data_IF_088252850122
#
_entry.id   IF_088252850122
#
_cell.length_a   1.000
_cell.length_b   1.000
_cell.length_c   1.000
_cell.angle_alpha   90.00
_cell.angle_beta   90.00
_cell.angle_gamma   90.00
#
_symmetry.space_group_name_H-M   'P 1'
#
loop_
_entity.id
_entity.type
_entity.pdbx_description
1 polymer ?
#
# COMPACT_ATOMS: atom_id res chain seq x y z
N UNK A 1 0.68 5.94 -9.62
CA UNK A 1 1.17 7.26 -9.29
C UNK A 1 0.97 7.36 -7.76
N UNK A 2 2.15 8.04 -7.21
CA UNK A 2 2.59 8.16 -5.71
C UNK A 2 2.40 9.66 -5.43
N UNK A 3 1.21 10.06 -4.30
CA UNK A 3 1.03 11.37 -3.91
C UNK A 3 1.15 11.63 -2.22
N UNK A 4 1.86 12.24 -1.83
CA UNK A 4 1.69 13.30 -0.77
C UNK A 4 0.02 13.32 -0.36
N UNK A 5 -0.40 13.12 0.97
CA UNK A 5 -1.82 13.57 1.47
C UNK A 5 -0.98 14.25 2.96
N UNK A 6 -1.47 15.38 3.12
CA UNK A 6 -0.69 16.80 3.85
C UNK A 6 0.30 16.50 3.56
N UNK A 7 1.11 16.55 4.73
CA UNK A 7 2.77 16.73 4.68
C UNK A 7 3.00 14.98 4.67
N UNK A 8 2.94 14.08 4.63
CA UNK A 8 2.68 12.73 4.40
C UNK A 8 2.98 12.22 2.92
N UNK A 9 3.96 11.81 2.57
CA UNK A 9 4.61 10.87 2.14
C UNK A 9 4.94 9.10 1.46
N UNK A 10 4.18 8.20 1.00
CA UNK A 10 4.45 6.80 1.47
C UNK A 10 5.99 6.89 1.34
N UNK A 11 6.31 6.02 1.96
CA UNK A 11 7.70 5.08 2.21
C UNK A 11 7.72 3.91 1.32
N UNK A 12 8.49 3.73 0.20
CA UNK A 12 8.79 2.30 -0.46
C UNK A 12 9.71 1.78 -0.76
N UNK A 13 9.93 0.44 -0.12
CA UNK A 13 11.19 0.13 -0.37
C UNK A 13 11.54 0.26 -1.43
N UNK A 14 13.25 0.13 -2.06
CA UNK A 14 13.45 0.55 -3.56
C UNK A 14 12.93 -1.10 -4.21
N UNK A 15 13.05 -2.28 -3.39
CA UNK A 15 13.34 -3.36 -4.05
C UNK A 15 11.65 -3.84 -4.40
N UNK A 16 10.63 -3.22 -3.88
CA UNK A 16 9.08 -3.24 -4.53
C UNK A 16 9.12 -3.57 -6.09
N UNK A 17 8.20 -3.71 -6.87
CA UNK A 17 7.25 -3.77 -7.91
C UNK A 17 6.26 -3.23 -7.64
N UNK A 18 6.05 -2.12 -8.23
CA UNK A 18 4.73 -1.38 -8.60
C UNK A 18 4.05 -1.05 -9.55
N UNK A 19 3.14 -1.92 -10.37
CA UNK A 19 2.79 -1.64 -10.84
C UNK A 19 2.04 -1.08 -12.30
N UNK A 20 1.86 -0.90 -13.17
CA UNK A 20 0.98 0.62 -13.69
C UNK A 20 -0.21 0.87 -12.76
N UNK A 21 -0.57 2.21 -13.22
CA UNK A 21 -2.10 2.50 -12.58
C UNK A 21 -2.39 2.80 -11.33
N UNK A 22 -1.29 1.47 -10.34
CA UNK A 22 -1.14 2.05 -8.58
C UNK A 22 -0.82 3.66 -8.51
N UNK A 23 -2.28 3.44 -7.34
CA UNK A 23 -1.96 5.18 -6.71
C UNK A 23 -1.95 4.93 -4.83
N UNK A 24 -1.31 5.42 -4.64
CA UNK A 24 -0.88 5.47 -3.48
C UNK A 24 -0.35 6.47 -2.86
N UNK A 25 -1.12 6.88 -1.60
CA UNK A 25 -1.16 8.51 -1.52
C UNK A 25 -1.06 8.43 0.43
N UNK A 26 -0.27 9.14 0.74
CA UNK A 26 -0.23 9.59 2.15
C UNK A 26 0.77 8.67 2.77
N UNK A 27 -0.15 8.14 4.29
CA UNK A 27 1.05 7.75 5.35
C UNK A 27 1.05 5.84 4.88
N UNK A 28 1.72 5.86 4.21
CA UNK A 28 2.16 4.64 3.80
C UNK A 28 3.36 3.96 3.44
N UNK A 29 3.76 2.90 4.34
CA UNK A 29 4.92 2.23 4.27
C UNK A 29 4.62 0.69 3.51
N UNK A 30 5.93 0.41 2.70
CA UNK A 30 5.59 -1.02 1.99
C UNK A 30 7.16 -1.52 2.14
N UNK A 31 7.49 -2.54 3.24
CA UNK A 31 8.32 -3.42 3.31
C UNK A 31 9.26 -3.81 2.11
N UNK A 32 9.95 -4.34 2.23
CA UNK A 32 10.95 -4.69 1.06
C UNK A 32 10.43 -6.00 0.54
N UNK A 33 11.17 -6.26 -1.40
CA UNK A 33 10.39 -7.20 -1.82
C UNK A 33 9.28 -7.36 -2.22
N UNK A 34 7.97 -6.48 -1.56
CA UNK A 34 6.46 -6.71 -2.24
C UNK A 34 6.54 -6.29 -3.19
N UNK A 35 5.06 -6.86 -3.64
CA UNK A 35 4.44 -5.84 -5.35
C UNK A 35 3.24 -5.92 -5.07
N UNK A 36 2.80 -4.76 -5.92
CA UNK A 36 1.34 -4.05 -5.61
C UNK A 36 1.15 -3.99 -7.70
N UNK A 37 0.42 -4.72 -7.81
CA UNK A 37 -0.32 -4.50 -8.85
C UNK A 37 -1.43 -4.25 -9.34
N UNK A 38 -1.59 -4.04 -10.55
CA UNK A 38 -2.27 -3.08 -11.63
C UNK A 38 -3.53 -2.66 -11.04
N UNK A 39 -3.56 -1.43 -11.08
CA UNK A 39 -5.18 -0.73 -10.31
C UNK A 39 -5.58 -0.87 -9.60
N UNK A 40 -4.48 -0.89 -8.56
CA UNK A 40 -4.44 -0.96 -7.00
C UNK A 40 -4.60 0.47 -6.49
N UNK A 41 -4.99 0.75 -5.28
CA UNK A 41 -5.27 1.97 -4.42
C UNK A 41 -5.09 1.94 -2.95
N UNK A 42 -4.05 2.14 -2.96
CA UNK A 42 -3.53 2.09 -1.31
C UNK A 42 -3.59 3.75 -0.72
N UNK A 43 -4.62 3.86 0.31
CA UNK A 43 -4.60 4.86 1.06
C UNK A 43 -3.83 4.90 2.32
N UNK A 44 -3.39 6.10 3.00
CA UNK A 44 -3.45 5.98 4.35
C UNK A 44 -3.55 7.58 4.49
N UNK A 45 -4.71 8.17 4.02
CA UNK A 45 -5.01 9.59 4.31
C UNK A 45 -5.63 9.28 5.56
N UNK A 46 -6.18 8.54 6.33
CA UNK A 46 -7.03 8.54 7.88
C UNK A 46 -6.33 8.18 8.83
N UNK A 47 -5.79 7.39 8.18
CA UNK A 47 -4.67 6.44 9.29
C UNK A 47 -3.32 5.84 8.95
N UNK A 48 -2.64 5.59 9.22
CA UNK A 48 -1.22 4.61 8.78
C UNK A 48 -1.97 3.23 7.98
N UNK A 49 -1.03 3.09 7.14
CA UNK A 49 -1.23 2.20 6.12
C UNK A 49 0.15 1.33 6.80
N UNK A 50 0.90 0.38 7.49
CA UNK A 50 1.83 -0.18 7.04
C UNK A 50 1.75 -1.91 6.70
N UNK A 51 2.66 -2.31 5.22
CA UNK A 51 2.91 -3.51 4.70
C UNK A 51 4.44 -4.00 4.28
N UNK A 52 3.91 -4.47 5.25
CA UNK A 52 5.50 -5.61 5.71
C UNK A 52 6.49 -6.27 4.55
N UNK A 53 6.97 -7.05 4.76
CA UNK A 53 7.94 -7.75 3.29
C UNK A 53 7.76 -8.55 2.28
N UNK A 54 7.51 -8.92 1.32
CA UNK A 54 7.39 -9.46 0.79
C UNK A 54 5.87 -10.05 0.65
N UNK A 55 5.05 -8.46 0.66
CA UNK A 55 3.33 -8.67 0.77
C UNK A 55 3.36 -8.59 -0.77
N UNK A 56 2.09 -9.05 -1.47
CA UNK A 56 1.83 -9.35 -2.71
C UNK A 56 0.47 -8.95 -2.73
N UNK A 57 0.25 -7.36 -3.18
CA UNK A 57 -1.61 -6.97 -3.41
C UNK A 57 -1.81 -7.07 -4.77
N UNK A 58 -2.39 -8.18 -5.28
CA UNK A 58 -3.06 -8.44 -6.29
C UNK A 58 -4.00 -7.50 -6.90
N UNK A 59 -3.96 -7.21 -8.47
CA UNK A 59 -4.62 -5.88 -9.21
C UNK A 59 -6.29 -5.60 -8.60
N UNK A 60 -6.36 -4.52 -8.84
CA UNK A 60 -7.83 -3.42 -8.64
C UNK A 60 -8.21 -4.05 -7.03
N UNK A 61 -7.46 -4.25 -6.49
CA UNK A 61 -7.85 -4.38 -4.44
C UNK A 61 -7.14 -2.75 -4.21
N UNK A 62 -8.41 -2.73 -3.25
CA UNK A 62 -8.64 -1.31 -2.21
C UNK A 62 -7.66 -1.38 -0.96
N UNK A 63 -7.21 -0.63 -0.12
CA UNK A 63 -6.23 -0.76 1.01
C UNK A 63 -6.52 0.56 1.75
N UNK A 64 -7.65 0.89 2.77
CA UNK A 64 -8.07 2.05 3.43
C UNK A 64 -8.57 1.94 4.58
N UNK A 65 -8.44 2.67 5.52
CA UNK A 65 -8.73 2.49 7.19
C UNK A 65 -9.43 3.38 7.49
N UNK A 66 -10.21 2.89 8.75
CA UNK A 66 -10.88 4.08 9.50
C UNK A 66 -10.12 4.89 10.57
N UNK A 67 -10.74 5.96 10.37
CA UNK A 67 -10.35 7.08 11.71
C UNK A 67 -9.33 5.96 13.19
N UNK A 68 -8.68 6.33 13.22
CA UNK A 68 -7.72 5.96 14.38
C UNK A 68 -7.50 4.61 14.93
N UNK A 69 -7.57 4.05 13.34
CA UNK A 69 -7.52 2.20 13.09
C UNK A 69 -6.30 1.97 11.91
N UNK A 70 -5.26 2.07 11.99
CA UNK A 70 -4.36 1.56 11.35
C UNK A 70 -4.51 0.60 10.62
N UNK A 71 -4.17 0.40 9.22
CA UNK A 71 -4.40 -0.92 8.19
C UNK A 71 -2.73 -1.33 8.47
N UNK A 72 -2.48 -2.84 8.92
CA UNK A 72 -1.43 -3.65 9.26
C UNK A 72 -1.06 -4.73 8.37
N UNK A 73 -0.44 -4.93 7.41
CA UNK A 73 -0.55 -5.96 6.88
C UNK A 73 0.70 -6.85 7.06
N UNK A 74 1.15 -7.65 7.83
CA UNK A 74 2.22 -8.74 7.53
C UNK A 74 3.16 -9.24 6.64
N UNK A 75 4.34 -9.67 7.01
CA UNK A 75 5.31 -10.16 6.47
C UNK A 75 4.25 -10.88 5.46
N UNK A 76 4.68 -11.67 4.08
CA UNK A 76 4.61 -13.05 3.41
C UNK A 76 2.95 -12.78 3.47
N UNK A 77 2.21 -12.10 3.15
CA UNK A 77 0.77 -11.96 3.12
C UNK A 77 0.43 -12.07 1.60
N UNK A 78 -0.58 -12.84 0.95
CA UNK A 78 -1.43 -12.30 0.09
C UNK A 78 -2.67 -11.55 -0.14
N UNK A 79 -2.74 -10.39 -0.63
CA UNK A 79 -4.02 -9.82 -0.82
C UNK A 79 -4.32 -10.19 -2.32
N UNK A 80 -5.65 -11.36 -2.53
CA UNK A 80 -5.77 -11.49 -3.43
C UNK A 80 -6.70 -10.09 -4.96
N UNK A 81 -7.41 -10.53 -5.78
CA UNK A 81 -7.72 -10.13 -6.56
C UNK A 81 -9.07 -8.62 -6.06
N UNK A 82 -9.19 -7.38 -6.02
CA UNK A 82 -10.67 -6.86 -5.93
C UNK A 82 -11.26 -7.00 -4.41
N UNK A 83 -10.08 -6.68 -3.77
CA UNK A 83 -10.03 -7.06 -1.95
C UNK A 83 -10.00 -5.18 -1.52
#
# INVERSE_FOLDING_TARGET
MIYPYKEKMPTIAPSCFIADYVTITGDVTIGEESSIWFNTVIRGDVSPTIIGKRVNIQDQSTLHQSPNAPLLIEDDVTVGHQV
#
